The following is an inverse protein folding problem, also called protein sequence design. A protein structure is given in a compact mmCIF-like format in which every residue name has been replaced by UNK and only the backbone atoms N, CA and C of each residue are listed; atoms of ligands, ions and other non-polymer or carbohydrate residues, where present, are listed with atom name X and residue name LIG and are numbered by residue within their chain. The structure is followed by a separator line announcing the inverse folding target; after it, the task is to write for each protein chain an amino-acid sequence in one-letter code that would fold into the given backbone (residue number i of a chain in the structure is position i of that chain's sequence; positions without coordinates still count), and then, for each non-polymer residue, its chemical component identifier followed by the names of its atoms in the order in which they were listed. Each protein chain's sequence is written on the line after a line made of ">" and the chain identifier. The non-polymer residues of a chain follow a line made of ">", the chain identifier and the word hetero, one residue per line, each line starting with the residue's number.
data_IF_356267201745
#
_entry.id   IF_356267201745
#
_cell.length_a   1.000
_cell.length_b   1.000
_cell.length_c   1.000
_cell.angle_alpha   90.00
_cell.angle_beta   90.00
_cell.angle_gamma   90.00
#
_symmetry.space_group_name_H-M   'P 1'
#
loop_
_entity.id
_entity.type
_entity.pdbx_description
1 polymer ?
#
# COMPACT_ATOMS: atom_id res chain seq x y z
N UNK A 1 15.25 17.39 27.81
CA UNK A 1 15.07 17.73 25.99
C UNK A 1 15.14 15.68 25.51
N UNK A 2 13.94 15.54 24.73
CA UNK A 2 13.73 14.99 24.24
C UNK A 2 14.87 14.63 22.70
N UNK A 3 15.26 13.53 22.82
CA UNK A 3 16.26 13.57 21.78
C UNK A 3 15.53 13.24 20.27
N UNK A 4 16.08 13.95 19.01
CA UNK A 4 15.06 14.00 17.82
C UNK A 4 15.42 12.70 17.43
N UNK A 5 14.46 12.12 17.19
CA UNK A 5 14.15 10.77 16.54
C UNK A 5 14.88 10.53 14.87
N UNK A 6 15.62 9.41 14.58
CA UNK A 6 16.37 9.40 13.42
C UNK A 6 15.41 8.54 12.55
N UNK A 7 14.37 8.38 12.71
CA UNK A 7 13.46 7.86 11.79
C UNK A 7 11.70 8.05 11.98
N UNK A 8 10.80 8.38 10.99
CA UNK A 8 9.02 8.28 11.15
C UNK A 8 8.86 7.30 10.40
N UNK A 9 7.93 6.86 10.65
CA UNK A 9 7.21 5.69 10.11
C UNK A 9 6.19 5.90 10.19
N UNK A 10 5.74 6.97 8.57
CA UNK A 10 4.37 7.09 8.11
C UNK A 10 3.34 6.04 7.64
N UNK A 11 3.06 5.82 9.09
CA UNK A 11 1.78 4.56 8.84
C UNK A 11 0.12 5.24 9.25
N UNK A 12 -0.06 6.16 9.22
CA UNK A 12 -1.03 7.40 9.40
C UNK A 12 -2.34 7.10 8.52
N UNK A 13 -3.31 7.13 8.30
CA UNK A 13 -4.19 7.42 7.20
C UNK A 13 -5.05 7.08 7.24
N UNK A 14 -6.14 7.00 6.08
CA UNK A 14 -7.45 6.48 5.78
C UNK A 14 -7.14 5.38 5.03
N UNK A 15 -7.02 4.08 5.32
CA UNK A 15 -7.12 2.65 4.29
C UNK A 15 -8.23 1.90 4.20
N UNK A 16 -9.13 1.27 5.08
CA UNK A 16 -9.90 0.84 4.91
C UNK A 16 -11.24 1.28 5.68
N UNK A 17 -12.71 0.99 5.31
CA UNK A 17 -12.77 0.22 4.37
C UNK A 17 -12.67 1.19 2.96
N UNK A 18 -12.67 0.56 1.52
CA UNK A 18 -11.86 1.12 0.32
C UNK A 18 -13.16 2.11 -0.16
N UNK A 19 -14.53 1.25 0.34
CA UNK A 19 -15.87 2.53 -0.05
C UNK A 19 -15.72 4.00 1.04
N UNK A 20 -15.46 4.14 2.16
CA UNK A 20 -14.85 5.27 2.42
C UNK A 20 -14.76 6.46 1.16
N UNK A 21 -13.36 6.06 0.78
CA UNK A 21 -12.45 7.19 0.03
C UNK A 21 -13.59 7.45 -1.24
N UNK A 22 -14.58 6.86 -1.81
CA UNK A 22 -15.47 7.39 -2.29
C UNK A 22 -16.42 8.44 -1.45
N UNK A 23 -17.32 7.22 -0.72
CA UNK A 23 -18.27 8.19 0.33
C UNK A 23 -17.74 9.75 0.84
N UNK A 24 -16.54 9.68 1.20
CA UNK A 24 -15.65 11.22 1.83
C UNK A 24 -14.48 11.65 1.54
N UNK A 25 -14.97 11.72 0.17
CA UNK A 25 -13.32 12.18 -0.67
C UNK A 25 -12.31 13.20 -0.15
N UNK A 26 -12.95 14.47 0.55
CA UNK A 26 -12.44 15.56 1.37
C UNK A 26 -11.36 14.76 2.55
N UNK A 27 -11.89 13.53 3.65
CA UNK A 27 -11.72 12.94 4.49
C UNK A 27 -10.20 12.37 3.47
N UNK A 28 -10.52 11.71 2.64
CA UNK A 28 -9.53 11.27 2.26
C UNK A 28 -8.33 11.92 1.46
N UNK A 29 -8.63 13.48 1.21
CA UNK A 29 -7.25 14.15 0.53
C UNK A 29 -6.96 14.48 2.03
N UNK A 30 -7.94 15.15 2.83
CA UNK A 30 -7.25 15.65 4.17
C UNK A 30 -6.06 14.72 4.63
N UNK A 31 -6.57 13.66 5.28
CA UNK A 31 -5.63 12.63 5.73
C UNK A 31 -4.56 11.79 4.98
N UNK A 32 -4.82 11.48 4.01
CA UNK A 32 -4.01 10.86 3.01
C UNK A 32 -2.55 11.85 2.12
N UNK A 33 -3.01 13.03 1.52
CA UNK A 33 -2.62 13.61 0.83
C UNK A 33 -1.80 14.90 1.86
N UNK A 34 -2.65 15.75 2.27
CA UNK A 34 -2.43 16.94 3.11
C UNK A 34 -1.63 16.27 3.77
N UNK A 35 -2.21 15.53 5.02
CA UNK A 35 -1.35 14.96 5.97
C UNK A 35 -0.31 14.49 5.78
N UNK A 36 0.05 13.32 4.40
CA UNK A 36 1.00 13.39 4.21
C UNK A 36 2.17 14.40 4.00
N UNK A 37 1.53 15.31 3.10
CA UNK A 37 2.43 16.41 3.03
C UNK A 37 2.96 17.26 4.18
N UNK A 38 2.22 17.57 4.73
CA UNK A 38 2.53 18.50 6.82
C UNK A 38 3.64 17.44 6.84
N UNK A 39 3.55 15.86 7.12
CA UNK A 39 4.35 14.96 7.87
C UNK A 39 5.86 15.39 6.80
N UNK A 40 6.01 15.44 5.51
CA UNK A 40 6.80 15.17 4.80
C UNK A 40 7.41 16.53 5.06
N UNK A 41 6.55 17.82 5.18
CA UNK A 41 7.72 19.33 5.36
C UNK A 41 8.13 19.36 6.91
N UNK A 42 7.49 18.90 7.71
CA UNK A 42 8.21 18.37 9.07
C UNK A 42 9.53 17.42 9.30
N UNK A 43 9.80 16.32 8.52
CA UNK A 43 10.50 15.80 8.71
C UNK A 43 11.75 16.33 7.69
N UNK A 44 11.17 16.94 6.79
CA UNK A 44 12.50 17.70 6.16
C UNK A 44 13.18 19.01 6.85
N UNK A 45 12.57 20.09 7.58
CA UNK A 45 12.85 20.83 8.41
C UNK A 45 13.44 20.61 9.81
N UNK A 46 13.19 19.40 10.59
CA UNK A 46 13.44 18.14 11.64
C UNK A 46 15.23 17.72 10.81
N UNK A 47 15.16 17.32 9.69
CA UNK A 47 16.29 16.64 8.90
C UNK A 47 16.07 15.02 9.80
N UNK A 48 14.75 14.75 9.57
CA UNK A 48 14.62 13.17 10.23
C UNK A 48 14.24 12.21 8.51
N UNK A 49 14.42 11.12 9.06
CA UNK A 49 14.25 10.11 7.62
C UNK A 49 12.97 9.54 7.49
N UNK A 50 12.19 9.95 6.81
CA UNK A 50 10.60 9.98 6.14
C UNK A 50 10.63 7.95 6.01
N UNK A 51 9.98 7.03 6.34
CA UNK A 51 9.57 6.46 5.98
C UNK A 51 8.07 6.09 5.64
N UNK A 52 7.84 6.11 4.42
CA UNK A 52 6.16 6.47 3.61
C UNK A 52 5.66 4.78 2.94
N UNK A 53 4.80 4.29 3.52
CA UNK A 53 3.90 2.76 3.07
C UNK A 53 2.95 3.09 2.08
N UNK A 54 2.79 3.79 1.24
CA UNK A 54 2.31 3.45 -0.11
C UNK A 54 1.34 1.94 -0.26
N UNK A 55 1.00 1.69 -1.65
CA UNK A 55 0.74 0.45 -2.19
C UNK A 55 0.66 0.05 -3.61
N UNK A 56 0.96 -1.44 -3.35
CA UNK A 56 0.65 -1.90 -4.87
C UNK A 56 -0.61 -1.33 -5.98
N UNK A 57 -1.70 -0.96 -5.44
CA UNK A 57 -2.49 -0.26 -6.09
C UNK A 57 -2.46 1.10 -6.76
N UNK A 58 -1.37 1.43 -6.95
CA UNK A 58 -0.77 2.63 -7.52
C UNK A 58 -0.34 2.33 -8.94
N UNK A 59 -0.43 0.95 -9.19
CA UNK A 59 -0.38 0.44 -10.91
C UNK A 59 -1.74 0.33 -11.30
N UNK A 60 -1.43 -0.11 -12.56
CA UNK A 60 -2.56 0.10 -12.76
C UNK A 60 -3.53 -1.88 -12.80
N UNK A 61 -2.26 -2.42 -12.33
CA UNK A 61 -2.74 -3.70 -11.90
C UNK A 61 -3.00 -4.99 -13.13
N UNK A 62 -3.23 -4.80 -14.43
CA UNK A 62 -3.55 -5.36 -15.61
C UNK A 62 -2.33 -6.28 -16.03
N UNK A 63 -1.14 -6.19 -16.20
CA UNK A 63 -0.21 -7.07 -16.30
C UNK A 63 0.61 -7.56 -15.57
N UNK A 64 0.96 -7.04 -14.34
CA UNK A 64 1.15 -7.83 -12.75
C UNK A 64 2.89 -7.56 -12.82
N UNK A 65 3.54 -7.79 -11.67
CA UNK A 65 4.92 -8.05 -11.69
C UNK A 65 5.55 -6.78 -12.21
N UNK A 66 4.94 -5.33 -11.37
CA UNK A 66 5.39 -4.02 -11.72
C UNK A 66 6.94 -3.86 -10.80
N UNK A 67 7.55 -3.01 -12.05
CA UNK A 67 8.48 -2.44 -10.72
C UNK A 67 8.46 -0.81 -10.81
N UNK A 68 9.08 -0.58 -10.00
CA UNK A 68 9.33 0.58 -9.27
C UNK A 68 9.55 1.70 -9.98
N UNK A 69 9.84 1.63 -11.20
CA UNK A 69 10.23 2.94 -12.56
C UNK A 69 8.68 2.83 -13.48
N UNK A 70 7.81 1.67 -13.41
CA UNK A 70 6.80 1.44 -14.68
C UNK A 70 5.56 3.09 -13.73
N UNK A 71 4.88 3.00 -15.62
CA UNK A 71 4.17 4.29 -15.02
C UNK A 71 2.97 4.00 -14.16
N UNK A 72 2.09 4.10 -13.27
CA UNK A 72 1.39 4.44 -12.44
C UNK A 72 0.14 4.67 -12.96
N UNK A 73 -1.25 4.18 -12.81
CA UNK A 73 -2.20 4.35 -12.70
C UNK A 73 -3.37 3.78 -11.95
N UNK A 74 -3.32 4.30 -10.81
CA UNK A 74 -4.92 4.40 -9.82
C UNK A 74 -5.87 4.17 -9.94
N UNK A 75 -6.27 2.48 -9.62
CA UNK A 75 -7.52 1.95 -10.07
C UNK A 75 -8.88 2.21 -9.22
N UNK A 76 -8.63 2.92 -8.06
CA UNK A 76 -9.71 3.55 -7.08
C UNK A 76 -8.71 4.58 -6.72
N UNK A 77 -10.04 5.16 -5.54
CA UNK A 77 -9.81 6.93 -4.68
C UNK A 77 -8.95 6.51 -3.57
N UNK A 78 -8.61 5.31 -3.54
CA UNK A 78 -7.66 4.38 -2.31
C UNK A 78 -6.42 5.31 -2.54
N UNK A 79 -6.05 4.25 -4.42
CA UNK A 79 -4.92 4.21 -4.35
C UNK A 79 -4.50 5.72 -4.91
N UNK A 80 -5.20 6.39 -5.32
CA UNK A 80 -5.08 7.83 -5.77
C UNK A 80 -4.46 8.91 -4.32
N UNK A 81 -5.37 8.77 -3.86
CA UNK A 81 -5.18 9.24 -2.17
C UNK A 81 -3.05 8.83 -1.92
N UNK A 82 -3.19 7.45 -2.12
CA UNK A 82 -1.80 7.13 -1.42
C UNK A 82 -0.74 7.84 -2.58
N UNK A 83 -1.16 7.93 -4.02
CA UNK A 83 0.15 8.43 -5.06
C UNK A 83 -0.17 10.06 -4.33
N UNK A 84 -1.28 10.66 -4.22
CA UNK A 84 -0.59 11.81 -4.16
C UNK A 84 -0.18 12.22 -2.83
N UNK A 85 -0.35 11.81 -1.78
CA UNK A 85 0.64 11.27 -0.86
C UNK A 85 2.16 10.87 -0.91
N UNK A 86 2.41 9.98 -2.15
CA UNK A 86 3.75 9.48 -2.32
C UNK A 86 4.15 11.06 -3.03
N UNK A 87 3.69 11.90 -3.96
CA UNK A 87 4.20 12.70 -4.91
C UNK A 87 4.92 13.91 -3.40
N UNK A 88 3.76 14.16 -2.83
CA UNK A 88 4.69 15.35 -1.57
C UNK A 88 6.47 14.19 -0.99
N UNK A 89 6.21 13.67 -0.71
CA UNK A 89 7.54 12.25 0.04
C UNK A 89 8.60 12.15 -1.02
N UNK A 90 8.17 12.08 -2.52
CA UNK A 90 9.20 12.26 -3.45
C UNK A 90 10.06 13.52 -3.35
N UNK A 91 9.39 14.21 -3.50
CA UNK A 91 10.09 16.07 -2.80
C UNK A 91 11.05 15.69 -1.97
N UNK A 92 11.13 15.06 -0.81
CA UNK A 92 11.74 15.02 0.08
C UNK A 92 13.32 13.82 0.01
N UNK A 93 14.58 14.11 -0.42
CA UNK A 93 15.25 13.51 -1.10
C UNK A 93 15.69 12.01 0.54
N UNK A 94 15.87 12.74 1.73
CA UNK A 94 15.95 11.60 2.86
C UNK A 94 14.61 10.75 3.34
N UNK A 95 14.10 10.00 2.15
CA UNK A 95 12.68 9.45 2.29
C UNK A 95 13.22 7.89 1.96
N UNK A 96 12.20 7.06 2.19
CA UNK A 96 11.94 5.75 1.61
C UNK A 96 10.31 5.70 1.47
N UNK A 97 9.99 5.44 0.37
CA UNK A 97 8.98 4.99 -0.16
C UNK A 97 8.39 3.61 -0.36
N UNK A 98 7.62 3.01 0.56
CA UNK A 98 7.25 1.55 0.15
C UNK A 98 6.22 1.20 -0.06
N UNK A 99 5.80 0.93 -1.42
CA UNK A 99 4.63 0.44 -2.18
C UNK A 99 4.84 -1.56 -1.94
N UNK A 100 3.02 -1.51 -1.06
CA UNK A 100 3.16 -2.79 -0.15
C UNK A 100 1.84 -3.67 -0.51
N UNK A 101 2.32 -4.83 -0.33
CA UNK A 101 1.43 -5.65 -0.51
C UNK A 101 0.98 -6.25 0.51
N UNK A 102 0.20 -5.76 1.75
CA UNK A 102 0.26 -6.93 2.91
C UNK A 102 -1.17 -7.22 3.20
N UNK A 103 -1.50 -7.64 4.39
CA UNK A 103 -2.37 -8.54 5.05
C UNK A 103 -2.73 -8.81 5.99
N UNK A 104 -3.58 -8.59 7.02
CA UNK A 104 -3.80 -9.18 8.30
C UNK A 104 -3.09 -10.70 8.57
N UNK A 105 -2.83 -11.10 9.80
CA UNK A 105 -2.45 -12.75 10.10
C UNK A 105 -3.50 -12.64 11.52
N UNK A 106 -4.71 -14.00 11.65
CA UNK A 106 -4.96 -14.51 10.49
C UNK A 106 -5.82 -14.02 9.14
N UNK A 107 -5.93 -14.47 8.04
CA UNK A 107 -6.33 -13.88 7.26
C UNK A 107 -8.00 -14.00 7.09
N UNK A 108 -8.27 -12.69 7.49
CA UNK A 108 -9.79 -12.44 8.57
C UNK A 108 -11.06 -12.71 7.23
N UNK A 109 -10.67 -12.72 5.62
CA UNK A 109 -11.70 -12.09 4.98
C UNK A 109 -13.01 -13.86 5.12
N UNK A 110 -13.83 -13.72 4.90
CA UNK A 110 -14.65 -15.53 4.72
C UNK A 110 -14.45 -15.32 3.14
N UNK A 111 -14.25 -14.59 2.75
CA UNK A 111 -14.15 -14.69 1.18
C UNK A 111 -12.80 -13.74 0.14
N UNK A 112 -12.52 -14.88 -1.18
CA UNK A 112 -11.73 -14.50 -1.45
C UNK A 112 -11.62 -14.74 -3.04
N UNK A 113 -10.97 -13.81 -3.96
CA UNK A 113 -11.28 -13.93 -5.40
C UNK A 113 -10.14 -14.93 -6.04
N UNK A 114 -10.53 -15.38 -6.68
CA UNK A 114 -9.90 -16.71 -7.24
C UNK A 114 -9.21 -16.03 -9.08
N UNK A 115 -9.45 -15.25 -9.20
CA UNK A 115 -9.24 -14.61 -10.39
C UNK A 115 -8.54 -13.31 -10.60
N UNK A 116 -8.09 -12.85 -9.22
CA UNK A 116 -7.06 -11.88 -9.05
C UNK A 116 -5.78 -12.28 -8.33
N UNK A 117 -4.71 -12.19 -8.57
CA UNK A 117 -3.16 -12.35 -8.65
C UNK A 117 -2.64 -11.21 -7.79
N UNK A 118 -2.39 -11.63 -6.35
CA UNK A 118 -2.01 -10.61 -5.44
C UNK A 118 -0.23 -10.98 -5.21
N UNK A 119 0.35 -10.24 -4.34
CA UNK A 119 1.82 -11.20 -3.57
C UNK A 119 1.93 -10.44 -2.27
N UNK A 120 0.72 -10.84 -1.37
CA UNK A 120 0.41 -10.68 -0.36
C UNK A 120 2.19 -10.76 0.59
N UNK A 121 2.00 -10.31 1.43
CA UNK A 121 3.20 -10.46 3.24
C UNK A 121 2.22 -10.30 4.23
N UNK A 122 2.53 -11.08 5.36
CA UNK A 122 1.89 -10.49 6.65
C UNK A 122 2.56 -9.27 7.07
N UNK A 123 1.60 -8.44 8.14
CA UNK A 123 2.46 -7.37 8.66
C UNK A 123 3.44 -8.06 9.38
N UNK A 124 4.07 -8.94 10.05
CA UNK A 124 5.33 -9.35 10.99
C UNK A 124 6.25 -10.23 9.39
N UNK A 125 5.95 -10.25 8.42
CA UNK A 125 7.11 -10.67 7.60
C UNK A 125 7.17 -9.39 6.97
N UNK A 126 6.88 -8.07 6.45
CA UNK A 126 6.96 -7.06 6.32
C UNK A 126 7.66 -6.01 7.39
N UNK A 127 7.68 -6.08 8.73
CA UNK A 127 7.84 -6.01 9.92
C UNK A 127 9.53 -5.82 9.69
N UNK A 128 9.78 -7.27 9.41
CA UNK A 128 11.59 -8.09 9.60
C UNK A 128 12.04 -7.54 8.44
N UNK A 129 11.25 -7.11 7.21
CA UNK A 129 12.03 -6.73 6.05
C UNK A 129 12.15 -5.05 6.21
N UNK A 130 11.22 -4.50 6.90
CA UNK A 130 11.72 -3.13 6.76
C UNK A 130 12.68 -2.71 7.88
N UNK A 131 13.04 -3.46 8.80
CA UNK A 131 14.46 -2.86 9.65
C UNK A 131 15.23 -3.52 8.96
N UNK A 132 15.76 -4.29 7.81
CA UNK A 132 16.73 -4.65 6.52
C UNK A 132 16.67 -3.83 5.80
N UNK A 133 15.86 -2.93 5.34
CA UNK A 133 15.92 -1.85 4.70
C UNK A 133 15.71 -0.29 4.82
N UNK A 134 15.45 -0.14 6.17
CA UNK A 134 15.32 0.72 6.91
C UNK A 134 16.25 2.18 5.92
N UNK A 135 17.30 1.61 6.21
CA UNK A 135 18.35 2.75 5.59
C UNK A 135 18.27 3.19 4.37
N UNK A 136 17.43 2.02 3.12
CA UNK A 136 17.66 2.63 1.54
C UNK A 136 16.51 4.07 1.61
N UNK A 137 16.76 4.74 0.54
CA UNK A 137 16.19 5.48 0.31
C UNK A 137 15.33 5.43 -1.22
N UNK A 138 14.69 6.32 -1.46
CA UNK A 138 13.68 6.11 -2.81
C UNK A 138 12.99 5.39 -2.37
N UNK A 139 12.35 4.63 -3.80
CA UNK A 139 11.11 3.58 -3.79
C UNK A 139 12.02 2.01 -4.31
N UNK A 140 10.97 1.23 -3.19
CA UNK A 140 10.99 -0.40 -3.02
C UNK A 140 9.40 -0.78 -2.85
N UNK A 141 9.41 -1.51 -3.66
CA UNK A 141 8.39 -2.52 -4.28
C UNK A 141 8.59 -3.80 -2.68
N UNK A 142 7.12 -4.00 -2.13
CA UNK A 142 7.54 -4.89 -1.16
C UNK A 142 6.52 -5.75 -0.75
N UNK A 143 6.80 -7.19 -1.46
CA UNK A 143 5.40 -8.16 -1.50
C UNK A 143 6.18 -9.56 -1.48
N UNK A 144 5.24 -10.58 -1.55
CA UNK A 144 5.55 -11.77 -1.41
C UNK A 144 5.79 -12.57 -2.43
N UNK A 145 5.42 -13.95 -2.52
CA UNK A 145 5.22 -14.83 -4.40
C UNK A 145 3.83 -14.41 -4.71
N UNK A 146 3.77 -13.94 -6.07
CA UNK A 146 1.98 -13.82 -6.90
C UNK A 146 1.65 -15.11 -6.91
N UNK A 147 0.48 -14.91 -6.17
CA UNK A 147 -0.77 -16.05 -6.56
C UNK A 147 -2.22 -15.83 -6.51
N UNK A 148 -3.09 -15.83 -6.59
CA UNK A 148 -4.56 -15.86 -6.39
C UNK A 148 -4.64 -15.77 -5.02
N UNK A 149 -5.53 -14.39 -4.83
CA UNK A 149 -6.08 -14.12 -3.33
C UNK A 149 -6.27 -15.55 -2.71
N UNK A 150 -7.32 -16.08 -3.55
CA UNK A 150 -8.17 -17.54 -3.02
C UNK A 150 -6.70 -18.41 -2.32
N UNK A 151 -6.25 -18.63 -3.35
CA UNK A 151 -4.49 -19.61 -3.15
C UNK A 151 -4.06 -19.30 -1.67
N UNK A 152 -3.42 -17.94 -1.63
CA UNK A 152 -3.32 -17.08 -0.56
C UNK A 152 -3.91 -17.37 0.43
N UNK A 153 -5.18 -16.94 0.78
CA UNK A 153 -5.86 -17.24 2.17
C UNK A 153 -6.49 -19.15 2.53
N UNK A 154 -6.51 -19.41 1.66
CA UNK A 154 -6.95 -20.95 1.81
C UNK A 154 -5.83 -21.15 2.31
N UNK A 155 -4.15 -21.33 2.48
CA UNK A 155 -3.69 -21.64 3.36
C UNK A 155 -3.54 -21.54 4.72
N UNK A 156 -4.14 -20.50 5.35
CA UNK A 156 -4.12 -19.89 6.12
C UNK A 156 -6.02 -19.78 7.10
N UNK A 157 -6.75 -20.01 6.63
CA UNK A 157 -8.15 -20.32 6.64
C UNK A 157 -8.88 -21.43 5.43
N UNK A 158 -8.62 -22.75 5.27
CA UNK A 158 -9.70 -23.69 5.44
C UNK A 158 -11.19 -23.55 4.98
N UNK A 159 -11.51 -22.27 5.92
CA UNK A 159 -12.95 -22.20 5.13
C UNK A 159 -13.37 -20.87 4.33
N UNK A 160 -12.36 -20.57 3.81
CA UNK A 160 -12.85 -19.21 2.99
C UNK A 160 -13.25 -19.68 1.73
N UNK A 161 -14.59 -18.90 1.19
CA UNK A 161 -14.93 -18.97 -0.24
C UNK A 161 -14.44 -18.85 -0.94
N UNK A 162 -14.48 -19.48 -2.09
CA UNK A 162 -13.99 -18.91 -3.63
C UNK A 162 -15.35 -17.61 -4.18
N UNK A 163 -14.58 -16.56 -4.72
CA UNK A 163 -15.62 -16.10 -5.57
C UNK A 163 -14.38 -15.50 -6.43
N UNK A 164 -15.19 -14.71 -7.99
CA UNK A 164 -14.60 -14.40 -9.14
C UNK A 164 -14.88 -12.67 -9.09
N UNK A 165 -14.03 -11.70 -9.42
CA UNK A 165 -14.57 -10.71 -9.57
C UNK A 165 -15.08 -10.49 -11.31
N UNK A 166 -16.59 -10.28 -11.35
CA UNK A 166 -16.87 -9.93 -12.20
C UNK A 166 -16.43 -8.92 -13.71
N UNK A 167 -16.73 -8.92 -14.72
CA UNK A 167 -15.63 -7.55 -15.74
C UNK A 167 -16.47 -6.52 -15.69
N UNK A 168 -17.88 -6.46 -15.43
CA UNK A 168 -18.70 -5.22 -15.50
C UNK A 168 -19.34 -4.66 -13.68
N UNK A 169 -18.35 -5.14 -13.07
CA UNK A 169 -18.67 -4.80 -11.73
C UNK A 169 -17.78 -3.61 -11.36
N UNK A 170 -19.19 -2.51 -10.97
CA UNK A 170 -18.83 -0.88 -10.09
C UNK A 170 -17.35 -0.90 -9.60
N UNK A 171 -17.02 -2.11 -8.81
CA UNK A 171 -15.49 -1.79 -8.43
C UNK A 171 -14.56 -3.37 -8.94
N UNK A 172 -14.60 -3.03 -10.29
CA UNK A 172 -13.27 -3.71 -11.24
C UNK A 172 -11.97 -4.31 -10.37
N UNK A 173 -11.52 -4.82 -9.99
CA UNK A 173 -10.50 -4.80 -8.95
C UNK A 173 -9.36 -5.96 -10.73
N UNK A 174 -8.78 -4.98 -10.78
CA UNK A 174 -7.83 -5.38 -11.76
C UNK A 174 -7.06 -6.92 -11.77
N UNK A 175 -6.64 -7.30 -12.55
CA UNK A 175 -6.48 -9.15 -12.57
C UNK A 175 -4.87 -9.20 -12.20
N UNK A 176 -4.17 -8.48 -12.00
CA UNK A 176 -3.04 -8.52 -11.85
C UNK A 176 -2.62 -7.21 -11.17
N UNK A 177 -2.96 -7.08 -9.65
CA UNK A 177 -1.94 -5.32 -9.24
C UNK A 177 -0.71 -6.17 -8.44
N UNK A 178 0.27 -7.26 -8.73
CA UNK A 178 0.96 -7.17 -8.39
C UNK A 178 2.23 -6.86 -8.81
N UNK A 179 3.53 -6.55 -7.91
CA UNK A 179 4.36 -6.29 -8.03
C UNK A 179 5.62 -7.39 -7.95
#
# INVERSE_FOLDING_TARGET
>A
KLKKPKYLIHLAGLSRPMGLHNKFVNKSIDLNIIGTANVTKACNDLKIKLIYFSTSYVYPGTKGNYKEHDALLPWNNYAWSKLGGECAVQMYKNSLILRVSMTEKPFIHKKAFANVKMNFLFHDELAKILVKIIDKKGIINVGGPAQTVYKFAKKYNSKVKKIFVKKNSVYSYPPNPYM
#
